data_IF_917637733857
#
_entry.id   IF_917637733857
#
_cell.length_a   1.000
_cell.length_b   1.000
_cell.length_c   1.000
_cell.angle_alpha   90.00
_cell.angle_beta   90.00
_cell.angle_gamma   90.00
#
_symmetry.space_group_name_H-M   'P 1'
#
loop_
_entity.id
_entity.type
_entity.pdbx_description
1 polymer ?
#
# COMPACT_ATOMS: atom_id res chain seq x y z
N UNK A 1 6.78 14.24 1.04
CA UNK A 1 6.28 13.16 0.81
C UNK A 1 7.09 12.26 0.18
N UNK A 2 7.49 10.73 0.75
CA UNK A 2 8.53 10.19 -0.06
C UNK A 2 8.05 8.53 -0.04
N UNK A 3 8.14 7.70 -0.94
CA UNK A 3 7.67 6.60 -0.94
C UNK A 3 8.35 5.34 -1.04
N UNK A 4 8.82 4.13 -0.28
CA UNK A 4 9.71 3.10 -0.67
C UNK A 4 8.69 2.06 -1.09
N UNK A 5 8.63 1.34 -1.97
CA UNK A 5 7.89 0.39 -2.63
C UNK A 5 8.78 -0.97 -2.97
N UNK A 6 8.32 -1.67 -2.86
CA UNK A 6 8.98 -3.29 -3.13
C UNK A 6 7.55 -4.11 -3.60
N UNK A 7 8.03 -4.89 -4.78
CA UNK A 7 6.74 -5.55 -5.81
C UNK A 7 8.15 -6.66 -5.84
N UNK A 8 6.99 -7.43 -5.68
CA UNK A 8 7.75 -8.88 -5.88
C UNK A 8 6.71 -9.58 -6.46
N UNK A 9 6.61 -10.08 -8.31
CA UNK A 9 5.91 -10.48 -9.10
C UNK A 9 5.82 -12.11 -9.20
N UNK A 10 4.91 -12.51 -8.87
CA UNK A 10 4.71 -14.34 -9.13
C UNK A 10 4.83 -14.60 -10.28
N UNK A 11 4.95 -15.07 -11.30
CA UNK A 11 4.74 -15.19 -12.88
C UNK A 11 4.35 -16.73 -13.05
N UNK A 12 4.43 -17.95 -12.00
CA UNK A 12 3.46 -19.06 -12.16
C UNK A 12 1.86 -19.01 -11.98
N UNK A 13 1.64 -18.07 -10.82
CA UNK A 13 0.09 -18.06 -9.81
C UNK A 13 -0.31 -16.66 -10.49
N UNK A 14 0.51 -15.45 -11.41
CA UNK A 14 -0.03 -14.67 -11.88
C UNK A 14 -0.36 -13.48 -10.79
N UNK A 15 -0.25 -13.82 -9.66
CA UNK A 15 0.00 -12.55 -8.60
C UNK A 15 1.42 -11.62 -8.48
N UNK A 16 0.91 -10.62 -7.24
CA UNK A 16 2.17 -9.84 -6.70
C UNK A 16 1.66 -10.01 -5.09
N UNK A 17 3.23 -9.67 -4.81
CA UNK A 17 3.08 -9.70 -3.27
C UNK A 17 4.23 -8.49 -3.53
N UNK A 18 3.47 -7.35 -2.44
CA UNK A 18 4.01 -5.88 -2.16
C UNK A 18 4.04 -5.41 -1.11
N UNK A 19 5.47 -4.41 -0.55
CA UNK A 19 5.35 -4.04 0.75
C UNK A 19 5.15 -2.26 0.25
N UNK A 20 4.94 -1.10 0.83
CA UNK A 20 5.05 -0.14 0.53
C UNK A 20 5.02 0.64 2.20
N UNK A 21 6.64 1.80 2.14
CA UNK A 21 6.24 2.98 3.20
C UNK A 21 6.23 3.81 3.00
N UNK A 22 5.17 4.75 3.26
CA UNK A 22 4.56 6.47 2.81
C UNK A 22 5.07 6.99 4.24
N UNK A 23 6.15 8.17 3.86
CA UNK A 23 6.40 9.19 4.32
C UNK A 23 5.37 9.91 4.62
N UNK A 24 4.58 10.21 5.71
CA UNK A 24 3.02 11.37 6.05
C UNK A 24 3.81 12.61 6.61
N UNK A 25 3.22 13.65 6.29
CA UNK A 25 3.76 15.21 6.94
C UNK A 25 2.20 15.63 6.96
N UNK A 26 1.28 15.26 8.26
CA UNK A 26 0.32 16.14 8.28
C UNK A 26 0.26 17.48 8.26
N UNK A 27 -0.98 18.20 7.28
CA UNK A 27 -0.97 19.36 7.09
C UNK A 27 -1.89 20.20 8.40
N UNK A 28 -2.63 19.57 8.83
CA UNK A 28 -3.37 19.10 10.05
C UNK A 28 -3.63 18.48 11.11
N UNK A 29 -4.14 18.58 11.86
CA UNK A 29 -3.85 17.74 13.34
C UNK A 29 -5.42 16.50 12.91
N UNK A 30 -4.76 15.32 12.54
CA UNK A 30 -6.14 14.19 11.85
C UNK A 30 -5.64 12.81 12.58
N UNK A 31 -6.75 12.40 12.81
CA UNK A 31 -6.92 10.42 13.72
C UNK A 31 -6.81 9.88 12.05
N UNK A 32 -7.32 10.13 11.04
CA UNK A 32 -7.91 9.66 10.12
C UNK A 32 -6.96 9.92 8.08
N UNK A 33 -6.59 8.46 8.18
CA UNK A 33 -5.66 8.28 6.99
C UNK A 33 -6.87 7.64 5.70
N UNK A 34 -6.67 8.30 4.45
CA UNK A 34 -7.49 7.76 3.10
C UNK A 34 -6.48 8.26 2.40
N UNK A 35 -6.60 6.96 1.31
CA UNK A 35 -5.71 7.16 0.47
C UNK A 35 -6.34 6.06 -0.68
N UNK A 36 -5.87 5.89 -2.09
CA UNK A 36 -6.56 5.35 -3.28
C UNK A 36 -5.92 4.09 -2.86
N UNK A 37 -6.73 3.02 -3.28
CA UNK A 37 -6.63 1.72 -3.36
C UNK A 37 -7.76 0.89 -4.63
N UNK A 38 -6.82 0.39 -5.42
CA UNK A 38 -7.69 -0.05 -6.91
C UNK A 38 -7.25 -1.41 -6.96
N UNK A 39 -7.75 -2.67 -7.25
CA UNK A 39 -7.47 -3.64 -7.75
C UNK A 39 -6.44 -4.56 -6.87
N UNK A 40 -6.31 -3.85 -5.61
CA UNK A 40 -4.75 -4.56 -4.27
C UNK A 40 -5.70 -4.98 -3.52
N UNK A 41 -5.15 -6.06 -3.01
CA UNK A 41 -5.81 -6.10 -1.10
C UNK A 41 -5.02 -5.98 0.10
N UNK A 42 -5.13 -5.52 0.46
CA UNK A 42 -4.61 -4.63 1.48
C UNK A 42 -4.57 -5.83 3.18
N UNK A 43 -2.98 -6.43 3.17
CA UNK A 43 -2.68 -7.19 4.47
C UNK A 43 -3.59 -6.57 5.60
N UNK A 44 -4.53 -6.19 5.77
CA UNK A 44 -5.24 -5.54 7.27
C UNK A 44 -4.13 -5.56 8.50
N UNK A 45 -3.66 -6.57 9.12
CA UNK A 45 -2.51 -7.55 10.27
C UNK A 45 -1.50 -6.61 9.79
N UNK A 46 -1.13 -6.12 8.60
CA UNK A 46 -0.06 -5.54 8.38
C UNK A 46 0.52 -4.14 8.56
N UNK A 47 -0.34 -3.33 8.38
CA UNK A 47 -0.95 -1.94 8.44
C UNK A 47 -0.18 -1.45 9.71
N UNK A 48 0.58 -0.41 9.68
CA UNK A 48 1.19 0.14 11.00
C UNK A 48 1.29 1.60 10.59
N UNK A 49 1.47 2.29 11.23
CA UNK A 49 1.62 3.96 11.48
C UNK A 49 2.62 4.17 12.81
N UNK A 50 3.48 4.57 12.71
CA UNK A 50 4.65 5.25 13.35
C UNK A 50 5.37 6.51 13.12
N UNK A 51 5.64 7.18 14.43
CA UNK A 51 6.04 8.86 14.17
C UNK A 51 7.54 8.27 14.22
N UNK A 52 8.01 9.13 13.30
CA UNK A 52 9.67 9.31 13.23
C UNK A 52 10.62 9.75 14.27
N UNK A 53 9.63 9.95 15.75
CA UNK A 53 10.11 10.94 16.46
C UNK A 53 10.96 9.49 17.48
N UNK A 54 12.57 9.73 17.64
CA UNK A 54 12.71 8.16 18.39
C UNK A 54 11.97 7.81 19.81
N UNK A 55 12.01 6.74 19.58
CA UNK A 55 11.30 6.06 20.47
C UNK A 55 10.22 5.29 20.65
N UNK A 56 9.58 5.68 19.41
CA UNK A 56 8.05 5.99 18.99
C UNK A 56 7.58 4.37 18.97
N UNK A 57 6.21 4.01 19.79
CA UNK A 57 5.45 3.25 18.97
C UNK A 57 4.59 3.17 18.12
N UNK A 58 4.22 2.04 17.37
CA UNK A 58 3.47 2.04 16.15
C UNK A 58 1.72 2.73 17.03
N UNK A 59 1.47 3.70 16.85
CA UNK A 59 -0.37 4.19 17.02
C UNK A 59 -1.36 3.02 16.45
N UNK A 60 -1.95 2.89 17.56
CA UNK A 60 -3.11 1.84 17.85
C UNK A 60 -4.34 2.70 16.42
N UNK A 61 -4.37 1.50 15.54
CA UNK A 61 -5.46 1.48 14.51
C UNK A 61 -6.74 0.85 15.23
N UNK A 62 -8.10 1.69 15.43
CA UNK A 62 -9.24 2.14 15.85
C UNK A 62 -10.33 0.94 14.68
N UNK A 63 -10.31 1.26 13.14
CA UNK A 63 -10.92 0.46 12.39
C UNK A 63 -9.84 0.91 11.17
N UNK A 64 -10.13 -0.27 9.64
CA UNK A 64 -9.80 0.09 9.13
C UNK A 64 -10.39 -0.84 7.80
N UNK A 65 -11.01 0.11 6.85
CA UNK A 65 -11.76 -0.48 5.75
C UNK A 65 -12.00 0.22 4.41
N UNK A 66 -11.78 -0.74 3.38
CA UNK A 66 -12.42 -0.29 1.94
C UNK A 66 -13.83 0.81 1.92
N UNK A 67 -13.64 1.88 1.39
CA UNK A 67 -14.75 3.40 1.38
C UNK A 67 -15.18 3.20 -0.37
N UNK A 68 -16.01 4.00 -0.21
CA UNK A 68 -16.49 4.19 -1.53
C UNK A 68 -15.15 5.10 -2.42
N UNK A 69 -15.46 4.64 -4.25
CA UNK A 69 -14.48 5.29 -4.56
C UNK A 69 -12.97 4.61 -5.04
N UNK A 70 -12.77 3.91 -5.07
CA UNK A 70 -11.37 2.93 -4.99
C UNK A 70 -10.71 3.86 -3.56
N UNK A 71 -10.88 4.04 -2.62
CA UNK A 71 -10.37 4.58 -1.31
C UNK A 71 -10.55 3.36 -0.23
N UNK A 72 -8.99 3.55 0.64
CA UNK A 72 -8.86 2.65 1.80
C UNK A 72 -9.17 3.99 3.16
N UNK A 73 -9.36 3.48 4.27
CA UNK A 73 -9.24 4.04 5.10
C UNK A 73 -8.91 3.59 6.46
N UNK A 74 -8.03 4.25 6.81
CA UNK A 74 -7.84 4.11 8.81
C UNK A 74 -7.80 5.33 9.76
N UNK A 75 -8.39 4.45 10.75
CA UNK A 75 -8.82 5.35 12.02
C UNK A 75 -8.20 5.41 13.00
N UNK A 76 -7.41 5.86 13.37
CA UNK A 76 -6.37 5.59 14.61
C UNK A 76 -7.22 6.28 16.12
N UNK A 77 -6.11 5.56 17.04
CA UNK A 77 -6.60 6.15 18.50
C UNK A 77 -6.22 7.56 18.88
N UNK A 78 -5.35 7.75 18.12
CA UNK A 78 -4.88 9.18 18.57
C UNK A 78 -4.67 10.12 17.17
N UNK A 79 -4.10 11.33 17.46
CA UNK A 79 -4.17 12.04 16.13
C UNK A 79 -2.69 12.12 15.82
N UNK A 80 -2.35 12.43 14.14
CA UNK A 80 -1.00 13.06 13.60
C UNK A 80 -1.00 14.39 14.05
N UNK A 81 0.41 14.79 14.52
CA UNK A 81 0.05 16.32 14.58
C UNK A 81 0.99 16.90 13.68
N UNK A 82 0.60 18.24 13.36
CA UNK A 82 0.79 18.79 12.23
C UNK A 82 2.41 19.43 12.54
N UNK A 83 2.75 19.31 11.31
CA UNK A 83 4.31 19.57 11.78
C UNK A 83 5.41 18.39 11.82
N UNK A 84 4.72 17.71 12.30
CA UNK A 84 5.53 15.62 12.62
C UNK A 84 5.22 14.96 11.38
N UNK A 85 6.23 14.23 11.67
CA UNK A 85 6.41 12.72 10.36
C UNK A 85 6.17 11.62 10.79
N UNK A 86 5.87 10.99 10.05
CA UNK A 86 5.07 9.73 10.42
C UNK A 86 5.14 8.35 8.91
N UNK A 87 5.43 7.14 9.24
CA UNK A 87 5.62 6.05 8.52
C UNK A 87 4.25 5.57 8.22
N UNK A 88 3.65 5.20 7.75
CA UNK A 88 2.66 4.25 7.25
C UNK A 88 2.93 3.06 6.13
N UNK A 89 3.32 1.71 7.26
CA UNK A 89 3.86 0.69 6.44
C UNK A 89 2.82 -0.30 6.14
N UNK A 90 1.92 -0.80 4.87
CA UNK A 90 1.21 -1.34 4.28
C UNK A 90 1.98 -2.80 3.30
N UNK A 91 1.41 -3.81 3.88
CA UNK A 91 1.54 -5.01 2.75
C UNK A 91 0.36 -5.21 1.68
N UNK A 92 0.67 -5.48 0.59
CA UNK A 92 -0.61 -5.76 -0.30
C UNK A 92 -0.52 -6.95 -1.04
N UNK A 93 -1.61 -7.37 -1.41
CA UNK A 93 -1.56 -8.55 -2.72
C UNK A 93 -2.23 -8.23 -4.22
N UNK A 94 -1.76 -7.92 -4.91
CA UNK A 94 -2.22 -7.83 -6.31
C UNK A 94 -2.43 -9.26 -7.37
N UNK A 95 -3.18 -8.92 -8.54
CA UNK A 95 -2.83 -10.04 -9.52
C UNK A 95 -2.13 -9.51 -10.72
N UNK A 96 -1.56 -10.12 -11.33
CA UNK A 96 -0.75 -9.49 -12.48
C UNK A 96 -2.08 -9.65 -13.43
N UNK A 97 -2.84 -8.99 -14.01
CA UNK A 97 -4.11 -9.07 -14.98
C UNK A 97 -3.48 -8.74 -16.49
N UNK A 98 -4.50 -9.24 -16.97
CA UNK A 98 -4.20 -9.00 -18.95
C UNK A 98 -4.61 -8.14 -19.25
N UNK A 99 -5.45 -7.60 -18.79
CA UNK A 99 -6.12 -5.34 -18.81
C UNK A 99 -4.72 -5.06 -18.76
N UNK A 100 -4.18 -4.11 -20.08
CA UNK A 100 -3.34 -3.35 -20.77
C UNK A 100 -3.49 -2.01 -19.26
N UNK A 101 -3.97 -2.64 -18.25
CA UNK A 101 -3.40 -1.61 -17.36
C UNK A 101 -3.02 -1.78 -15.94
N UNK A 102 -2.52 -0.76 -15.16
CA UNK A 102 -1.64 -1.21 -13.89
C UNK A 102 -0.29 -1.84 -14.11
N UNK A 103 -0.34 -2.69 -13.11
CA UNK A 103 0.73 -4.06 -13.19
C UNK A 103 0.17 -4.70 -13.81
N UNK A 104 0.48 -5.30 -15.19
CA UNK A 104 -0.05 -6.10 -16.50
C UNK A 104 1.13 -7.08 -16.37
N UNK A 105 0.60 -8.59 -16.79
CA UNK A 105 1.47 -9.66 -17.62
C UNK A 105 1.32 -9.00 -19.42
N UNK A 106 2.89 -9.31 -19.83
CA UNK A 106 2.82 -9.43 -21.51
C UNK A 106 3.35 -10.75 -22.16
N UNK A 107 2.90 -11.51 -23.23
CA UNK A 107 3.50 -12.13 -23.39
C UNK A 107 4.24 -12.31 -24.66
N UNK A 108 5.28 -13.07 -25.35
CA UNK A 108 5.88 -12.82 -27.00
C UNK A 108 6.24 -14.18 -27.38
N UNK A 109 6.57 -14.53 -28.31
CA UNK A 109 6.81 -15.77 -28.73
C UNK A 109 8.17 -15.45 -29.41
N UNK A 110 9.35 -16.52 -29.05
CA UNK A 110 10.74 -16.74 -29.78
C UNK A 110 10.80 -17.14 -30.82
N UNK A 111 11.90 -17.02 -31.04
CA UNK A 111 12.31 -17.18 -32.81
C UNK A 111 11.89 -18.93 -32.93
N UNK A 112 11.63 -19.64 -32.00
CA UNK A 112 11.27 -20.92 -32.27
C UNK A 112 9.69 -20.76 -32.23
N UNK A 113 8.97 -19.66 -31.85
CA UNK A 113 7.24 -19.68 -31.67
C UNK A 113 6.91 -20.34 -30.39
N UNK A 114 7.77 -20.12 -29.22
CA UNK A 114 7.30 -20.88 -27.62
C UNK A 114 6.96 -19.14 -26.97
N UNK A 115 5.27 -19.78 -26.38
CA UNK A 115 4.98 -18.68 -26.05
C UNK A 115 6.08 -18.13 -25.15
N UNK A 116 6.33 -16.83 -24.09
CA UNK A 116 7.44 -16.57 -23.41
C UNK A 116 6.51 -15.79 -22.14
#
# INVERSE_FOLDING_TARGET
MKFRIQIIPHLHNLTTTGTVTITLNPVEDTSKIIFHVNNITIIKHSVSVISTKPKSSPITINDQDYVEGQKYRIMLNENLEIGEEYLLGIKFIGELNSHLQGFYRSRYNDEFGRER
#
